data_IF_193176388990
#
_entry.id   IF_193176388990
#
_cell.length_a   1.000
_cell.length_b   1.000
_cell.length_c   1.000
_cell.angle_alpha   90.00
_cell.angle_beta   90.00
_cell.angle_gamma   90.00
#
_symmetry.space_group_name_H-M   'P 1'
#
loop_
_entity.id
_entity.type
_entity.pdbx_description
1 polymer ?
#
# COMPACT_ATOMS: atom_id res chain seq x y z
N UNK A 1 -3.72 -3.65 -2.49
CA UNK A 1 -4.35 -2.43 -1.59
C UNK A 1 -4.47 -2.57 -0.03
N UNK A 2 -5.61 -3.54 0.11
CA UNK A 2 -6.40 -3.69 1.61
C UNK A 2 -5.09 -4.23 2.39
N UNK A 3 -3.46 -5.65 1.70
CA UNK A 3 -3.17 -6.33 2.57
C UNK A 3 -2.12 -4.95 2.85
N UNK A 4 -1.44 -4.34 2.00
CA UNK A 4 -0.39 -3.22 2.70
C UNK A 4 -0.82 -2.43 3.30
N UNK A 5 -2.24 -1.56 3.26
CA UNK A 5 -2.78 -0.77 4.26
C UNK A 5 -3.29 -1.33 5.42
N UNK A 6 -2.86 -2.78 5.84
CA UNK A 6 -3.43 -3.55 7.01
C UNK A 6 -2.11 -3.56 7.89
N UNK A 7 -1.32 -3.93 7.17
CA UNK A 7 0.09 -4.19 7.17
C UNK A 7 0.87 -2.56 7.46
N UNK A 8 1.02 -2.03 6.94
CA UNK A 8 1.72 -0.31 6.69
C UNK A 8 0.55 0.31 8.20
N UNK A 9 -0.38 0.57 8.34
CA UNK A 9 -0.92 0.92 9.06
C UNK A 9 -0.50 0.61 10.44
N UNK A 10 -0.48 -1.01 10.36
CA UNK A 10 -0.76 -1.26 11.45
C UNK A 10 0.50 -1.43 12.21
N UNK A 11 1.65 -1.32 11.30
CA UNK A 11 3.25 -1.45 11.36
C UNK A 11 3.39 -0.17 11.98
N UNK A 12 2.75 0.85 11.35
CA UNK A 12 3.35 2.16 11.65
C UNK A 12 2.61 2.37 13.28
N UNK A 13 1.16 2.32 13.34
CA UNK A 13 0.83 2.24 14.48
C UNK A 13 1.47 1.99 15.70
N UNK A 14 2.04 0.13 15.56
CA UNK A 14 2.61 0.05 16.02
C UNK A 14 4.61 0.93 16.70
N UNK A 15 4.56 0.82 15.73
CA UNK A 15 5.83 1.82 15.96
C UNK A 15 5.55 3.33 16.44
N UNK A 16 4.37 3.73 16.13
CA UNK A 16 4.41 5.25 16.96
C UNK A 16 4.55 4.51 18.66
N UNK A 17 3.24 3.81 18.55
CA UNK A 17 3.05 3.16 20.36
C UNK A 17 4.23 2.65 21.40
N UNK A 18 5.30 1.66 20.64
CA UNK A 18 6.52 1.35 20.83
C UNK A 18 7.72 2.39 20.86
N UNK A 19 7.70 3.70 20.17
CA UNK A 19 8.10 5.02 20.38
C UNK A 19 10.08 4.35 21.24
N UNK A 20 10.75 4.83 20.84
CA UNK A 20 11.98 4.67 21.93
C UNK A 20 12.22 3.17 22.37
N UNK A 21 11.54 2.06 22.00
CA UNK A 21 12.03 0.39 22.24
C UNK A 21 12.90 -0.17 21.34
N UNK A 22 13.90 -1.30 21.31
CA UNK A 22 14.38 -1.71 20.65
C UNK A 22 13.73 -2.12 19.34
N UNK A 23 12.27 -3.08 19.22
CA UNK A 23 11.07 -3.44 18.62
C UNK A 23 10.80 -2.06 17.87
N UNK A 24 10.75 -0.91 17.68
CA UNK A 24 10.75 0.24 17.54
C UNK A 24 11.68 0.91 16.12
N UNK A 25 12.62 0.89 17.08
CA UNK A 25 14.69 0.28 15.82
C UNK A 25 14.50 -0.89 14.67
N UNK A 26 14.09 -1.71 15.20
CA UNK A 26 13.94 -2.75 14.33
C UNK A 26 12.97 -2.59 12.96
N UNK A 27 11.88 -2.50 13.37
CA UNK A 27 10.64 -2.06 12.65
C UNK A 27 10.95 -1.35 11.55
N UNK A 28 11.48 0.00 12.10
CA UNK A 28 11.50 1.23 11.19
C UNK A 28 13.16 0.61 9.99
N UNK A 29 14.36 0.13 10.53
CA UNK A 29 15.02 -0.67 9.92
C UNK A 29 14.23 -1.57 8.22
N UNK A 30 13.38 -2.35 8.79
CA UNK A 30 12.86 -3.22 8.01
C UNK A 30 11.91 -2.38 7.28
N UNK A 31 11.12 -1.25 7.44
CA UNK A 31 10.44 -0.48 6.68
C UNK A 31 11.03 0.53 5.88
N UNK A 32 12.36 1.00 6.16
CA UNK A 32 13.37 1.45 5.74
C UNK A 32 14.12 0.63 4.47
N UNK A 33 14.48 -0.53 4.80
CA UNK A 33 15.33 -1.53 3.90
C UNK A 33 14.21 -2.08 2.89
N UNK A 34 12.82 -2.38 3.02
CA UNK A 34 11.75 -2.78 2.22
C UNK A 34 11.50 -1.27 1.56
N UNK A 35 11.76 -0.08 1.88
CA UNK A 35 11.61 1.10 0.75
C UNK A 35 12.57 0.90 -0.23
N UNK A 36 13.83 0.70 0.18
CA UNK A 36 15.29 0.64 -0.94
C UNK A 36 15.02 -0.45 -1.57
N UNK A 37 14.17 -1.56 -1.26
CA UNK A 37 13.98 -2.57 -2.26
C UNK A 37 13.00 -2.35 -3.35
N UNK A 38 13.62 -2.99 -4.56
CA UNK A 38 12.49 -2.96 -5.62
C UNK A 38 11.38 -4.21 -5.39
N UNK A 39 10.13 -3.97 -6.22
CA UNK A 39 8.99 -4.82 -5.72
C UNK A 39 9.80 -6.05 -6.51
N UNK A 40 10.38 -5.96 -7.44
CA UNK A 40 10.53 -7.23 -8.31
C UNK A 40 11.72 -8.16 -7.53
N UNK A 41 12.59 -7.32 -6.99
CA UNK A 41 13.56 -8.01 -6.13
C UNK A 41 13.14 -8.68 -4.91
N UNK A 42 11.94 -8.40 -4.32
CA UNK A 42 11.11 -9.00 -3.38
C UNK A 42 10.01 -10.04 -3.81
N UNK A 43 9.81 -9.98 -4.60
CA UNK A 43 8.65 -10.66 -5.50
C UNK A 43 10.16 -12.22 -6.20
N UNK A 44 11.14 -11.90 -6.33
CA UNK A 44 12.24 -12.68 -6.79
C UNK A 44 12.65 -13.46 -5.33
N UNK A 45 12.77 -12.99 -4.89
CA UNK A 45 13.11 -13.32 -3.46
C UNK A 45 11.97 -14.51 -2.73
N UNK A 46 11.04 -14.03 -2.94
CA UNK A 46 9.67 -14.57 -2.58
C UNK A 46 9.38 -15.92 -3.06
N UNK A 47 9.51 -15.95 -4.39
CA UNK A 47 9.53 -17.12 -5.47
C UNK A 47 10.50 -18.36 -5.21
N UNK A 48 11.90 -18.04 -4.88
CA UNK A 48 12.88 -18.60 -4.87
C UNK A 48 13.04 -19.27 -3.67
N UNK A 49 12.26 -18.84 -2.32
CA UNK A 49 12.57 -18.86 -0.85
C UNK A 49 11.18 -20.24 -0.78
N UNK A 50 9.80 -19.36 -0.87
CA UNK A 50 8.63 -20.48 -1.01
C UNK A 50 8.11 -21.31 -2.02
N UNK A 51 8.70 -21.30 -2.70
CA UNK A 51 8.42 -21.94 -4.54
C UNK A 51 9.69 -22.99 -4.43
N UNK A 52 11.05 -22.15 -4.17
CA UNK A 52 12.23 -23.23 -4.61
C UNK A 52 12.74 -24.04 -3.40
N UNK A 53 12.70 -22.97 -2.11
CA UNK A 53 13.41 -23.51 -1.22
C UNK A 53 12.77 -24.89 -0.28
N UNK A 54 11.48 -23.98 0.11
CA UNK A 54 10.36 -24.50 1.04
C UNK A 54 9.26 -25.31 0.53
N UNK A 55 9.45 -25.54 -0.78
CA UNK A 55 8.29 -26.21 -1.92
C UNK A 55 6.85 -25.99 -1.23
N UNK A 56 6.81 -24.66 -0.60
CA UNK A 56 4.93 -24.68 -0.13
C UNK A 56 4.52 -24.27 -1.07
N UNK A 57 4.98 -23.40 -2.38
CA UNK A 57 3.75 -23.75 -2.65
C UNK A 57 4.22 -23.17 -4.48
N UNK A 58 3.56 -24.11 -5.26
CA UNK A 58 4.00 -24.21 -6.90
C UNK A 58 4.38 -22.91 -7.65
N UNK A 59 4.98 -22.48 -8.42
CA UNK A 59 5.55 -21.60 -9.21
C UNK A 59 4.48 -20.93 -9.76
N UNK A 60 3.98 -19.47 -9.48
CA UNK A 60 2.63 -19.38 -9.71
C UNK A 60 2.41 -19.03 -11.28
N UNK A 61 1.03 -19.90 -11.68
CA UNK A 61 0.56 -19.29 -13.13
C UNK A 61 -0.73 -19.34 -13.05
N UNK A 62 -1.62 -18.06 -13.71
CA UNK A 62 -2.89 -17.65 -13.61
C UNK A 62 -3.55 -18.88 -13.97
N UNK A 63 -4.84 -18.84 -12.99
CA UNK A 63 -5.98 -19.95 -13.27
C UNK A 63 -7.01 -18.79 -13.37
N UNK A 64 -7.82 -18.61 -14.03
CA UNK A 64 -9.09 -17.87 -14.31
C UNK A 64 -9.92 -18.33 -13.01
N UNK A 65 -10.49 -17.26 -12.47
CA UNK A 65 -11.61 -17.11 -11.13
C UNK A 65 -12.44 -18.15 -11.49
N UNK A 66 -12.93 -18.62 -12.61
CA UNK A 66 -14.37 -19.63 -13.12
C UNK A 66 -13.78 -21.28 -12.84
N UNK A 67 -12.86 -21.54 -13.20
CA UNK A 67 -12.40 -22.70 -13.27
C UNK A 67 -11.89 -23.34 -11.86
N UNK A 68 -11.17 -22.61 -11.02
CA UNK A 68 -10.91 -23.08 -9.91
C UNK A 68 -10.37 -21.82 -9.14
N UNK A 69 -11.57 -21.13 -8.21
CA UNK A 69 -11.27 -20.14 -7.03
C UNK A 69 -9.75 -20.32 -6.03
N UNK A 70 -9.75 -21.65 -5.71
CA UNK A 70 -8.72 -21.64 -4.61
C UNK A 70 -7.38 -21.61 -5.94
N UNK A 71 -7.03 -22.39 -6.58
CA UNK A 71 -5.59 -22.11 -7.08
C UNK A 71 -5.45 -20.83 -7.93
N UNK A 72 -6.85 -19.77 -8.21
CA UNK A 72 -6.87 -18.75 -8.39
C UNK A 72 -6.12 -17.84 -7.10
N UNK A 73 -6.63 -18.11 -5.90
CA UNK A 73 -6.10 -17.52 -4.81
C UNK A 73 -4.49 -17.92 -4.75
N UNK A 74 -4.03 -18.92 -4.32
CA UNK A 74 -2.63 -19.37 -4.46
C UNK A 74 -1.74 -18.52 -5.17
N UNK A 75 -2.08 -18.75 -6.24
CA UNK A 75 -1.62 -17.82 -7.63
C UNK A 75 -1.35 -16.71 -7.18
N UNK A 76 -2.25 -16.03 -7.16
CA UNK A 76 -1.89 -14.56 -6.91
C UNK A 76 -1.66 -14.35 -5.01
N UNK A 77 -1.40 -14.88 -4.10
CA UNK A 77 -1.01 -14.69 -2.97
C UNK A 77 0.46 -14.11 -2.38
N UNK A 78 1.57 -14.86 -3.98
CA UNK A 78 3.01 -14.49 -3.83
C UNK A 78 2.97 -13.02 -4.16
N UNK A 79 2.33 -12.60 -5.38
CA UNK A 79 1.90 -10.85 -6.33
C UNK A 79 1.69 -10.25 -4.86
N UNK A 80 0.48 -10.69 -4.56
CA UNK A 80 -0.36 -9.70 -3.19
C UNK A 80 0.97 -9.36 -2.24
N UNK A 81 1.62 -10.45 -1.87
CA UNK A 81 2.13 -10.49 -0.82
C UNK A 81 3.64 -9.39 -0.87
N UNK A 82 4.61 -9.74 -1.93
CA UNK A 82 5.28 -8.80 -2.86
C UNK A 82 4.28 -7.33 -2.94
N UNK A 83 3.76 -7.23 -3.44
CA UNK A 83 3.29 -5.97 -3.59
C UNK A 83 3.22 -5.46 -2.27
N UNK A 84 2.33 -6.04 -0.99
CA UNK A 84 2.00 -5.62 -0.01
C UNK A 84 3.50 -5.06 0.92
N UNK A 85 4.31 -6.25 0.72
CA UNK A 85 5.42 -5.33 1.86
C UNK A 85 6.32 -4.74 1.35
N UNK A 86 6.54 -3.56 -0.03
CA UNK A 86 7.04 -2.93 -0.37
C UNK A 86 5.86 -1.65 -0.36
N UNK A 87 4.76 -1.67 -0.82
CA UNK A 87 4.02 -0.24 0.10
C UNK A 87 3.56 -0.15 1.24
N UNK A 88 3.71 -1.46 1.79
CA UNK A 88 3.07 -1.13 3.09
C UNK A 88 4.11 -0.42 4.10
N UNK A 89 5.46 -0.45 3.33
CA UNK A 89 6.31 0.54 3.87
C UNK A 89 6.65 2.15 3.95
N UNK A 90 6.12 3.06 3.04
CA UNK A 90 5.36 4.01 2.54
C UNK A 90 4.27 4.30 3.86
N UNK A 91 3.20 3.41 4.12
CA UNK A 91 2.35 3.65 4.46
C UNK A 91 2.74 4.03 6.33
N UNK A 92 3.44 3.00 6.52
CA UNK A 92 4.10 2.52 7.80
C UNK A 92 4.47 3.86 8.36
N UNK A 93 5.97 4.38 7.51
CA UNK A 93 6.43 5.59 7.63
C UNK A 93 5.73 6.87 7.89
N UNK A 94 4.63 7.19 6.89
CA UNK A 94 3.65 8.35 6.84
C UNK A 94 2.46 8.07 8.02
N UNK A 95 2.19 7.23 8.30
CA UNK A 95 1.19 6.96 9.57
C UNK A 95 1.74 7.15 10.82
N UNK A 96 3.13 6.52 10.76
CA UNK A 96 3.77 7.40 11.98
C UNK A 96 4.09 7.81 12.01
N UNK A 97 4.62 9.05 11.22
CA UNK A 97 5.15 10.46 10.87
C UNK A 97 3.73 11.18 12.17
N UNK A 98 2.81 11.18 10.87
CA UNK A 98 1.44 11.50 11.18
C UNK A 98 1.10 11.76 12.59
N UNK A 99 1.07 10.43 13.22
CA UNK A 99 0.71 10.30 14.49
C UNK A 99 1.75 10.69 15.49
N UNK A 100 2.87 10.58 14.89
CA UNK A 100 3.95 11.28 16.21
C UNK A 100 3.88 12.94 16.26
N UNK A 101 3.49 13.61 14.97
CA UNK A 101 2.64 15.01 14.68
C UNK A 101 1.62 15.20 16.06
N UNK A 102 0.41 14.30 15.69
CA UNK A 102 -0.57 14.38 16.78
C UNK A 102 -0.17 14.23 18.26
N UNK A 103 0.93 12.93 18.40
CA UNK A 103 0.91 13.46 19.55
C UNK A 103 1.66 14.21 20.71
N UNK A 104 2.30 15.36 19.55
CA UNK A 104 3.30 15.93 20.29
C UNK A 104 2.23 17.32 20.47
N UNK A 105 1.42 17.40 19.34
CA UNK A 105 0.23 18.30 20.23
C UNK A 105 -0.15 18.34 21.92
N UNK A 106 -0.48 20.37 21.83
CA UNK A 106 -1.09 20.53 23.41
C UNK A 106 -1.97 19.87 23.98
N UNK A 107 -3.07 19.71 23.65
CA UNK A 107 -4.18 18.77 23.35
C UNK A 107 -4.01 17.67 24.31
N UNK A 108 -3.04 16.76 23.37
CA UNK A 108 -2.63 15.37 24.19
C UNK A 108 -2.13 15.62 24.82
N UNK A 109 -1.36 16.57 25.64
CA UNK A 109 -0.43 16.34 26.96
C UNK A 109 -1.96 16.81 27.71
N UNK A 110 -2.75 17.57 27.56
CA UNK A 110 -4.24 18.13 28.38
C UNK A 110 -4.90 17.02 28.64
N UNK A 111 -5.14 15.79 27.58
CA UNK A 111 -5.73 14.47 27.55
C UNK A 111 -4.86 13.53 28.84
N UNK A 112 -3.45 13.63 28.41
CA UNK A 112 -2.80 12.78 29.79
C UNK A 112 -2.50 13.37 31.30
N UNK A 113 -3.27 14.58 31.36
CA UNK A 113 -2.96 15.57 32.54
C UNK A 113 -4.29 15.16 33.01
N UNK A 114 -5.42 14.54 32.39
CA UNK A 114 -6.79 14.07 32.44
C UNK A 114 -6.59 12.87 33.19
N UNK A 115 -5.63 12.08 32.90
CA UNK A 115 -5.21 11.00 33.27
C UNK A 115 -6.13 9.60 31.71
N UNK A 116 -6.05 10.42 30.58
CA UNK A 116 -6.78 9.24 29.49
C UNK A 116 -5.66 8.17 29.37
N UNK A 117 -6.31 6.94 29.13
CA UNK A 117 -4.91 5.93 29.10
C UNK A 117 -4.25 6.02 27.39
N UNK A 118 -3.16 5.71 27.10
CA UNK A 118 -2.35 5.66 26.84
C UNK A 118 -2.99 5.00 25.51
N UNK A 119 -3.55 4.09 25.03
CA UNK A 119 -4.09 3.05 24.48
C UNK A 119 -5.55 3.77 23.31
N UNK A 120 -6.24 4.58 24.23
CA UNK A 120 -7.04 5.67 23.77
C UNK A 120 -6.53 6.95 23.23
N UNK A 121 -5.75 7.49 23.68
CA UNK A 121 -4.88 8.42 22.94
C UNK A 121 -4.04 7.98 21.45
N UNK A 122 -3.69 6.69 21.26
CA UNK A 122 -3.22 6.59 20.22
C UNK A 122 -4.44 6.24 19.58
N UNK A 123 -5.20 4.81 19.73
CA UNK A 123 -6.10 4.48 18.57
C UNK A 123 -7.28 5.63 18.24
N UNK A 124 -7.60 6.21 19.07
CA UNK A 124 -8.74 7.52 19.10
C UNK A 124 -8.33 8.73 19.12
N UNK A 125 -6.98 9.46 19.08
CA UNK A 125 -6.79 10.73 18.94
C UNK A 125 -5.71 10.73 17.60
N UNK A 126 -4.25 9.93 17.90
CA UNK A 126 -2.98 10.11 17.16
C UNK A 126 -3.51 9.66 15.93
N UNK A 127 -3.99 8.32 16.06
CA UNK A 127 -4.56 7.78 14.29
C UNK A 127 -5.20 8.37 13.39
N UNK A 128 -6.15 9.62 14.31
CA UNK A 128 -7.20 10.66 13.08
C UNK A 128 -6.70 11.37 12.63
N UNK A 129 -5.00 11.88 12.78
CA UNK A 129 -4.63 12.72 12.25
C UNK A 129 -3.92 12.05 11.52
N UNK A 130 -3.52 10.70 11.24
CA UNK A 130 -3.10 10.24 10.18
C UNK A 130 -4.00 9.52 8.70
N UNK A 131 -5.59 9.75 9.29
CA UNK A 131 -6.46 9.45 7.99
C UNK A 131 -5.86 10.15 7.00
N UNK A 132 -6.70 12.11 7.08
CA UNK A 132 -5.81 12.78 5.89
C UNK A 132 -4.85 12.58 4.98
N UNK A 133 -3.74 12.16 5.48
CA UNK A 133 -2.54 12.13 4.54
C UNK A 133 -2.53 10.36 4.30
N UNK A 134 -3.16 9.73 4.85
CA UNK A 134 -3.50 8.08 4.07
C UNK A 134 -4.17 8.32 3.16
N UNK A 135 -5.28 8.62 3.12
CA UNK A 135 -5.85 9.22 1.78
C UNK A 135 -5.27 9.62 0.59
N UNK A 136 -4.79 10.65 0.88
CA UNK A 136 -4.16 11.90 -0.47
C UNK A 136 -3.17 10.53 -0.95
N UNK A 137 -2.49 9.54 -0.15
CA UNK A 137 -1.41 8.65 -0.43
C UNK A 137 -2.44 8.29 -1.72
N UNK A 138 -3.38 7.36 -0.91
CA UNK A 138 -3.94 5.96 -1.47
C UNK A 138 -4.47 6.47 -3.04
N UNK A 139 -4.98 7.68 -3.00
CA UNK A 139 -5.39 8.38 -4.65
C UNK A 139 -4.32 8.52 -5.58
N UNK A 140 -2.93 9.19 -5.46
CA UNK A 140 -1.47 9.07 -5.89
C UNK A 140 -1.49 7.41 -6.32
N UNK A 141 -1.46 6.39 -5.66
CA UNK A 141 -1.06 4.97 -6.12
C UNK A 141 -2.10 4.62 -7.08
N UNK A 142 -3.42 4.38 -7.00
CA UNK A 142 -4.51 4.49 -8.38
C UNK A 142 -3.25 4.53 -9.79
N UNK A 143 -3.00 6.01 -10.27
CA UNK A 143 -2.31 6.29 -10.76
C UNK A 143 -0.99 5.61 -10.85
N UNK A 144 -0.14 5.02 -9.58
CA UNK A 144 0.84 4.29 -9.90
C UNK A 144 0.70 2.43 -9.97
N UNK A 145 -0.39 2.28 -9.46
CA UNK A 145 -0.91 0.60 -10.10
C UNK A 145 -0.57 0.56 -11.33
N UNK A 146 -1.29 1.15 -12.47
CA UNK A 146 -1.12 0.92 -13.93
C UNK A 146 0.31 0.55 -14.00
N UNK A 147 1.18 1.46 -13.75
CA UNK A 147 2.54 1.51 -14.23
C UNK A 147 3.25 0.47 -13.21
N UNK A 148 3.34 -0.04 -11.92
CA UNK A 148 3.68 -0.65 -11.75
C UNK A 148 3.43 -2.10 -11.39
N UNK A 149 2.14 -2.32 -12.17
CA UNK A 149 1.73 -3.65 -12.49
C UNK A 149 2.47 -4.13 -13.73
N UNK A 150 2.71 -3.34 -14.44
CA UNK A 150 3.64 -4.12 -15.75
C UNK A 150 4.79 -5.15 -15.09
N UNK A 151 5.78 -4.95 -14.07
CA UNK A 151 7.00 -4.99 -13.76
C UNK A 151 6.11 -6.61 -12.81
N UNK A 152 5.12 -6.48 -12.30
CA UNK A 152 4.55 -7.64 -11.35
C UNK A 152 4.21 -8.70 -12.30
N UNK A 153 3.25 -8.21 -13.17
CA UNK A 153 2.37 -9.03 -13.90
C UNK A 153 3.64 -9.65 -15.20
N UNK A 154 4.33 -9.04 -15.62
CA UNK A 154 5.78 -9.98 -16.21
C UNK A 154 6.28 -10.85 -15.28
N UNK A 155 6.44 -10.09 -14.23
CA UNK A 155 7.03 -11.45 -13.30
C UNK A 155 6.56 -12.64 -12.98
N UNK A 156 5.71 -12.78 -12.65
CA UNK A 156 4.35 -14.21 -12.10
C UNK A 156 4.22 -14.08 -13.02
N UNK A 157 4.23 -13.65 -14.63
CA UNK A 157 3.38 -14.60 -15.49
C UNK A 157 1.69 -14.51 -15.90
N UNK A 158 1.88 -13.23 -14.92
CA UNK A 158 0.00 -12.76 -14.91
C UNK A 158 -0.41 -11.89 -16.15
N UNK A 159 -1.89 -12.21 -16.75
CA UNK A 159 -2.30 -11.36 -17.73
C UNK A 159 -2.70 -10.38 -17.24
N UNK A 160 -2.39 -8.79 -18.05
CA UNK A 160 -2.93 -7.61 -17.23
C UNK A 160 -2.44 -6.81 -18.08
N UNK A 161 -2.74 -5.32 -17.76
CA UNK A 161 -2.95 -4.62 -18.91
C UNK A 161 -1.72 -3.34 -19.01
N UNK A 162 -0.84 -3.59 -17.94
CA UNK A 162 0.16 -3.39 -18.29
C UNK A 162 1.69 -3.57 -19.07
N UNK A 163 1.69 -5.30 -18.67
CA UNK A 163 2.27 -6.59 -19.88
C UNK A 163 1.33 -5.76 -21.31
N UNK A 164 0.29 -5.75 -21.19
CA UNK A 164 -0.35 -5.63 -23.15
C UNK A 164 -0.21 -4.59 -23.41
N UNK A 165 -0.09 -2.95 -22.74
CA UNK A 165 0.66 -1.46 -23.13
C UNK A 165 1.83 -1.88 -23.61
N UNK A 166 2.67 -2.69 -22.99
CA UNK A 166 4.36 -2.24 -22.83
C UNK A 166 4.40 -3.80 -24.35
N UNK A 167 3.57 -4.30 -25.05
CA UNK A 167 3.59 -5.28 -26.35
C UNK A 167 3.05 -3.94 -27.10
N UNK A 168 2.10 -3.21 -26.77
CA UNK A 168 1.19 -2.37 -27.77
C UNK A 168 2.45 -1.43 -28.06
N UNK A 169 2.79 -0.71 -26.93
CA UNK A 169 4.25 0.08 -27.47
C UNK A 169 5.22 -0.53 -28.66
N UNK A 170 5.60 -1.64 -28.08
CA UNK A 170 6.79 -2.26 -29.04
C UNK A 170 6.41 -2.57 -29.88
N UNK A 171 4.90 -2.71 -30.36
CA UNK A 171 4.38 -2.98 -31.77
C UNK A 171 3.74 -1.96 -32.71
N UNK A 172 4.06 -0.85 -31.78
CA UNK A 172 3.88 0.80 -32.47
C UNK A 172 2.17 1.08 -32.59
N UNK A 173 1.40 -0.54 -32.00
CA UNK A 173 -0.25 -0.47 -31.90
C UNK A 173 -0.88 1.27 -31.15
N UNK A 174 -0.33 2.06 -31.87
CA UNK A 174 -1.31 3.53 -31.52
C UNK A 174 -2.49 3.32 -30.47
N UNK A 175 -3.41 2.66 -31.50
CA UNK A 175 -4.89 2.81 -31.20
C UNK A 175 -5.26 1.88 -29.88
N UNK A 176 -4.50 0.60 -29.47
CA UNK A 176 -4.66 0.30 -28.50
C UNK A 176 -3.82 1.32 -26.96
N UNK A 177 -2.86 1.93 -27.36
CA UNK A 177 -1.98 2.63 -27.02
C UNK A 177 -2.82 4.34 -26.04
N UNK A 178 -3.39 4.70 -26.92
CA UNK A 178 -4.09 6.09 -26.67
C UNK A 178 -5.69 4.97 -25.96
N UNK A 179 -6.16 3.96 -26.40
CA UNK A 179 -7.02 3.64 -25.95
C UNK A 179 -7.05 3.12 -23.96
N UNK A 180 -5.64 2.71 -23.56
CA UNK A 180 -5.74 1.87 -22.73
C UNK A 180 -4.87 3.15 -21.80
N UNK A 181 -3.97 4.22 -22.49
CA UNK A 181 -3.89 5.65 -21.94
C UNK A 181 -5.04 6.60 -21.28
N UNK A 182 -6.10 6.74 -22.01
CA UNK A 182 -7.75 7.06 -21.91
C UNK A 182 -8.66 6.12 -20.49
N UNK A 183 -8.33 5.17 -21.03
CA UNK A 183 -9.09 4.54 -19.57
C UNK A 183 -8.23 4.38 -18.25
N UNK A 184 -7.28 4.37 -18.75
CA UNK A 184 -6.28 4.69 -17.47
C UNK A 184 -6.13 5.85 -16.79
N UNK A 185 -6.24 7.12 -17.71
CA UNK A 185 -6.56 8.27 -16.76
C UNK A 185 -7.88 8.72 -16.28
N UNK A 186 -8.93 8.06 -17.12
CA UNK A 186 -10.38 8.35 -16.50
C UNK A 186 -10.20 7.43 -14.99
N UNK A 187 -10.10 6.52 -15.16
CA UNK A 187 -10.17 5.93 -13.17
C UNK A 187 -9.20 6.83 -12.32
N UNK A 188 -7.85 7.06 -12.93
CA UNK A 188 -7.38 8.12 -12.37
C UNK A 188 -8.06 8.89 -11.75
N UNK A 189 -8.26 10.03 -12.40
CA UNK A 189 -9.24 11.21 -12.35
C UNK A 189 -10.28 10.81 -11.30
N UNK A 190 -11.49 9.63 -11.55
CA UNK A 190 -12.35 9.40 -10.53
C UNK A 190 -11.43 9.01 -9.13
N UNK A 191 -10.58 8.34 -9.63
CA UNK A 191 -9.99 7.80 -8.00
C UNK A 191 -9.45 9.26 -7.19
N UNK A 192 -8.90 10.41 -7.74
CA UNK A 192 -8.60 11.52 -7.34
C UNK A 192 -9.84 11.78 -6.77
N UNK A 193 -11.10 11.88 -7.38
CA UNK A 193 -11.72 12.75 -6.95
C UNK A 193 -12.64 12.21 -5.79
N UNK A 194 -12.98 11.13 -5.94
CA UNK A 194 -13.27 10.26 -4.85
C UNK A 194 -12.25 10.51 -3.30
N UNK A 195 -10.87 10.49 -3.81
CA UNK A 195 -10.26 10.85 -2.74
C UNK A 195 -10.28 11.91 -1.37
N UNK A 196 -10.49 13.37 -2.57
CA UNK A 196 -10.56 14.74 -2.72
C UNK A 196 -12.01 14.53 -1.61
N UNK A 197 -13.31 14.05 -1.77
CA UNK A 197 -14.34 13.80 -0.98
C UNK A 197 -14.07 13.27 0.15
N UNK A 198 -13.28 12.06 0.13
CA UNK A 198 -13.10 11.10 1.38
C UNK A 198 -12.31 12.20 2.52
N UNK A 199 -11.44 13.30 1.61
CA UNK A 199 -10.60 13.97 2.24
C UNK A 199 -11.47 14.87 3.43
N UNK A 200 -12.28 15.61 2.52
CA UNK A 200 -13.16 16.63 2.79
C UNK A 200 -14.50 16.35 4.06
N UNK A 201 -14.48 15.19 3.98
CA UNK A 201 -15.52 14.23 4.94
C UNK A 201 -15.02 13.84 6.44
N UNK A 202 -13.43 13.30 5.93
CA UNK A 202 -12.73 13.22 6.97
C UNK A 202 -11.85 14.31 8.10
N UNK A 203 -12.15 15.07 7.52
CA UNK A 203 -11.31 16.32 7.85
C UNK A 203 -12.63 17.31 8.27
N UNK A 204 -12.85 17.09 9.50
CA UNK A 204 -13.90 18.42 9.94
C UNK A 204 -13.56 20.04 10.17
N UNK A 205 -12.23 19.97 10.35
CA UNK A 205 -11.27 21.21 9.94
C UNK A 205 -11.62 22.17 8.74
N UNK A 206 -11.66 21.36 7.65
CA UNK A 206 -11.80 22.62 6.43
C UNK A 206 -13.20 22.70 6.56
N UNK A 207 -13.35 23.83 7.29
CA UNK A 207 -14.27 25.03 7.16
C UNK A 207 -13.86 25.38 5.84
N UNK A 208 -14.80 25.36 4.73
CA UNK A 208 -14.66 26.46 3.52
C UNK A 208 -15.36 27.47 3.96
N UNK A 209 -14.17 28.63 3.61
CA UNK A 209 -14.39 29.86 4.00
C UNK A 209 -14.99 30.29 2.68
#
# INVERSE_FOLDING_TARGET
>A
MALWLLIGVGTGVLSAWRRGRPTERLLTGLTLASTATPVFVIGLILMIVVCGQLELLPFPHYVPFADDPEQWAWNLLLPWLSLALVESAKYARLTRASMLETLAEEHVRTFRAYGVGERSIIGRHALRGAVAPLIALTATDFGSMFGGAVLTETLFGLPGLGQELVEAVKAVDLAVVVGMVLVTGFFVVIANAVADVLYAVADRRVVLI
#
